data_IF_409610659967
#
_entry.id   IF_409610659967
#
_cell.length_a   1.000
_cell.length_b   1.000
_cell.length_c   1.000
_cell.angle_alpha   90.00
_cell.angle_beta   90.00
_cell.angle_gamma   90.00
#
_symmetry.space_group_name_H-M   'P 1'
#
loop_
_entity.id
_entity.type
_entity.pdbx_description
1 polymer ?
#
# COMPACT_ATOMS: atom_id res chain seq x y z
N UNK A 1 -18.74 1.48 30.07
CA UNK A 1 -17.57 -0.15 29.23
C UNK A 1 -17.43 0.17 28.27
N UNK A 2 -16.20 0.43 27.58
CA UNK A 2 -16.36 0.45 25.84
C UNK A 2 -16.17 -0.80 25.30
N UNK A 3 -17.47 -1.20 24.86
CA UNK A 3 -17.70 -2.71 24.64
C UNK A 3 -16.09 -2.66 23.65
N UNK A 4 -15.57 -4.26 23.82
CA UNK A 4 -14.45 -4.45 23.00
C UNK A 4 -15.03 -4.94 21.42
N UNK A 5 -14.03 -4.80 20.46
CA UNK A 5 -14.44 -4.75 18.94
C UNK A 5 -14.18 -6.01 18.82
N UNK A 6 -15.35 -6.52 17.85
CA UNK A 6 -15.98 -7.79 17.44
C UNK A 6 -14.59 -8.85 16.59
N UNK A 7 -14.98 -10.04 17.15
CA UNK A 7 -13.72 -11.28 16.17
C UNK A 7 -13.97 -11.10 14.70
N UNK A 8 -13.06 -11.16 13.86
CA UNK A 8 -13.03 -11.53 12.70
C UNK A 8 -12.23 -12.45 12.44
N UNK A 9 -12.21 -13.38 11.83
CA UNK A 9 -11.32 -14.55 11.63
C UNK A 9 -10.81 -14.63 10.57
N UNK A 10 -11.13 -13.15 9.36
CA UNK A 10 -10.90 -13.30 7.85
C UNK A 10 -9.27 -12.35 8.17
N UNK A 11 -8.93 -11.90 9.38
CA UNK A 11 -8.01 -10.93 9.68
C UNK A 11 -6.58 -12.14 9.52
N UNK A 12 -6.37 -13.23 10.05
CA UNK A 12 -5.78 -13.79 9.99
C UNK A 12 -5.54 -14.75 8.59
N UNK A 13 -6.15 -14.78 8.03
CA UNK A 13 -6.38 -15.02 5.76
C UNK A 13 -5.75 -13.86 5.97
N UNK A 14 -6.28 -12.87 6.09
CA UNK A 14 -5.38 -11.37 5.40
C UNK A 14 -4.06 -11.30 5.30
N UNK A 15 -3.62 -11.77 6.55
CA UNK A 15 -1.77 -11.96 7.05
C UNK A 15 -1.43 -12.80 6.35
N UNK A 16 -2.01 -14.38 6.02
CA UNK A 16 -1.42 -14.87 4.94
C UNK A 16 -0.23 -16.16 5.91
N UNK A 17 0.55 -15.95 5.07
CA UNK A 17 1.98 -16.37 5.45
C UNK A 17 2.53 -15.47 6.69
N UNK A 18 2.43 -14.20 6.60
CA UNK A 18 3.11 -13.33 7.43
C UNK A 18 2.57 -13.46 9.00
N UNK A 19 3.93 -13.57 9.57
CA UNK A 19 3.66 -13.66 11.29
C UNK A 19 3.88 -12.74 11.70
N UNK A 20 3.04 -12.20 13.11
CA UNK A 20 4.13 -11.18 13.84
C UNK A 20 4.96 -12.17 14.31
N UNK A 21 5.94 -10.84 14.27
CA UNK A 21 7.66 -11.77 15.42
C UNK A 21 8.51 -11.72 14.37
N UNK A 22 8.35 -12.22 13.16
CA UNK A 22 9.37 -12.28 12.10
C UNK A 22 10.05 -11.10 12.01
N UNK A 23 11.21 -11.19 11.23
CA UNK A 23 12.09 -9.88 10.65
C UNK A 23 11.83 -9.28 9.44
N UNK A 24 12.54 -7.67 9.10
CA UNK A 24 12.54 -7.79 7.90
C UNK A 24 13.06 -8.53 6.65
N UNK A 25 13.91 -9.00 7.27
CA UNK A 25 14.60 -10.05 6.32
C UNK A 25 13.75 -11.48 5.87
N UNK A 26 12.66 -11.74 6.70
CA UNK A 26 11.77 -12.50 6.79
C UNK A 26 10.69 -12.43 5.58
N UNK A 27 10.48 -10.28 6.17
CA UNK A 27 8.80 -9.80 4.86
C UNK A 27 9.71 -10.16 3.96
N UNK A 28 11.18 -9.59 3.11
CA UNK A 28 11.65 -9.56 2.30
C UNK A 28 11.62 -10.51 1.45
N UNK A 29 12.15 -11.64 1.76
CA UNK A 29 11.91 -13.34 1.05
C UNK A 29 10.51 -13.49 1.25
N UNK A 30 9.73 -13.52 1.46
CA UNK A 30 8.23 -13.29 1.77
C UNK A 30 7.83 -12.81 0.05
N UNK A 31 8.19 -11.17 -0.19
CA UNK A 31 8.17 -10.62 -1.34
C UNK A 31 8.95 -11.18 -2.31
N UNK A 32 10.02 -11.13 -2.34
CA UNK A 32 11.08 -12.43 -3.31
C UNK A 32 9.96 -13.83 -3.97
N UNK A 33 9.52 -14.49 -2.86
CA UNK A 33 9.29 -15.65 -3.38
C UNK A 33 7.79 -15.11 -4.17
N UNK A 34 7.03 -14.20 -3.71
CA UNK A 34 6.07 -13.34 -4.38
C UNK A 34 6.52 -12.85 -6.11
N UNK A 35 7.02 -12.26 -5.76
CA UNK A 35 7.62 -11.89 -7.21
C UNK A 35 8.40 -13.03 -8.25
N UNK A 36 9.22 -13.70 -7.51
CA UNK A 36 9.26 -15.07 -8.31
C UNK A 36 8.54 -15.68 -8.93
N UNK A 37 6.76 -16.08 -8.14
CA UNK A 37 6.03 -16.49 -8.67
C UNK A 37 5.26 -15.95 -9.71
N UNK A 38 5.43 -14.61 -9.90
CA UNK A 38 4.39 -13.90 -10.69
C UNK A 38 5.33 -13.62 -12.13
N UNK A 39 6.87 -14.19 -12.20
CA UNK A 39 6.96 -14.62 -13.67
C UNK A 39 7.39 -15.52 -13.73
N UNK A 40 7.18 -16.65 -13.49
CA UNK A 40 7.70 -18.04 -13.49
C UNK A 40 6.47 -18.36 -14.84
N UNK A 41 5.23 -18.29 -14.69
CA UNK A 41 4.51 -18.76 -16.01
C UNK A 41 4.60 -17.67 -17.47
N UNK A 42 5.38 -16.26 -17.08
CA UNK A 42 5.59 -15.93 -18.41
C UNK A 42 6.84 -16.50 -19.35
N UNK A 43 7.94 -16.76 -18.07
CA UNK A 43 8.95 -17.59 -18.59
C UNK A 43 8.83 -18.32 -19.26
N UNK A 44 7.91 -19.71 -19.13
CA UNK A 44 7.59 -21.00 -19.84
C UNK A 44 7.75 -20.59 -21.14
N UNK A 45 7.11 -19.60 -22.19
CA UNK A 45 7.54 -20.01 -23.87
C UNK A 45 8.09 -18.63 -24.22
N UNK A 46 9.14 -18.21 -23.63
CA UNK A 46 9.80 -17.39 -24.13
C UNK A 46 11.34 -17.58 -24.77
N UNK A 47 11.79 -17.17 -25.56
CA UNK A 47 13.21 -17.56 -26.25
C UNK A 47 13.96 -17.10 -25.24
N UNK A 48 15.59 -17.81 -25.29
CA UNK A 48 16.92 -17.12 -24.37
C UNK A 48 17.18 -15.78 -24.16
N UNK A 49 17.24 -14.90 -25.01
CA UNK A 49 17.42 -13.70 -24.82
C UNK A 49 16.45 -12.82 -23.86
N UNK A 50 14.86 -13.31 -24.20
CA UNK A 50 13.66 -12.88 -23.49
C UNK A 50 13.84 -13.27 -22.03
N UNK A 51 14.21 -14.49 -21.59
CA UNK A 51 14.31 -14.93 -20.66
C UNK A 51 15.31 -14.63 -19.75
N UNK A 52 16.22 -14.28 -19.99
CA UNK A 52 17.92 -13.38 -19.59
C UNK A 52 16.65 -11.75 -19.56
N UNK A 53 16.42 -11.21 -20.31
CA UNK A 53 15.82 -9.92 -19.53
C UNK A 53 14.49 -9.81 -18.55
N UNK A 54 13.85 -11.58 -19.18
CA UNK A 54 12.85 -11.30 -17.54
C UNK A 54 13.46 -11.58 -16.26
N UNK A 55 14.76 -12.15 -16.08
CA UNK A 55 15.41 -12.56 -14.43
C UNK A 55 16.06 -10.91 -14.20
N UNK A 56 16.44 -10.27 -15.59
CA UNK A 56 17.10 -9.17 -14.72
C UNK A 56 16.10 -8.28 -14.65
N UNK A 57 14.47 -8.31 -15.13
CA UNK A 57 13.76 -7.18 -14.49
C UNK A 57 13.69 -7.52 -12.90
N UNK A 58 12.95 -9.06 -13.22
CA UNK A 58 12.63 -9.65 -11.73
C UNK A 58 13.66 -9.18 -11.06
N UNK A 59 15.10 -9.22 -11.03
CA UNK A 59 15.87 -9.17 -9.69
C UNK A 59 15.79 -7.63 -9.07
N UNK A 60 15.52 -6.55 -9.87
CA UNK A 60 15.87 -5.31 -10.17
C UNK A 60 14.13 -4.91 -9.70
N UNK A 61 13.12 -6.04 -9.94
CA UNK A 61 12.29 -5.91 -8.71
C UNK A 61 12.23 -5.76 -7.54
N UNK A 62 13.28 -7.04 -7.25
CA UNK A 62 13.33 -7.74 -6.22
C UNK A 62 14.32 -6.66 -5.20
N UNK A 63 15.00 -6.30 -5.67
CA UNK A 63 16.35 -5.53 -5.68
C UNK A 63 15.79 -3.66 -4.82
N UNK A 64 14.77 -3.82 -5.87
CA UNK A 64 13.69 -2.13 -5.80
C UNK A 64 12.98 -2.66 -4.22
N UNK A 65 12.14 -3.69 -3.50
CA UNK A 65 11.57 -3.81 -2.47
C UNK A 65 13.01 -3.77 -1.70
N UNK A 66 13.98 -4.25 -1.46
CA UNK A 66 14.67 -4.35 -0.67
C UNK A 66 15.38 -2.95 -0.22
N UNK A 67 15.42 -1.95 -1.25
CA UNK A 67 15.99 -0.29 -1.11
C UNK A 67 14.76 0.36 -0.03
N UNK A 68 13.32 -0.13 0.11
CA UNK A 68 12.29 0.83 0.41
C UNK A 68 12.73 0.45 1.75
N UNK A 69 13.86 -0.30 2.95
CA UNK A 69 13.71 -0.29 3.54
C UNK A 69 14.33 0.90 4.63
N UNK A 70 13.76 0.93 5.64
CA UNK A 70 14.55 2.47 6.41
C UNK A 70 14.22 1.96 7.91
N UNK A 71 15.48 2.48 8.69
CA UNK A 71 15.82 2.40 10.01
C UNK A 71 15.18 4.21 10.31
N UNK A 72 14.57 4.20 11.39
CA UNK A 72 14.54 5.42 12.51
C UNK A 72 15.05 5.47 13.04
N UNK A 73 16.16 5.48 13.17
CA UNK A 73 17.34 6.33 13.74
C UNK A 73 17.67 7.75 13.81
N UNK A 74 16.57 8.44 13.23
CA UNK A 74 16.91 10.48 13.28
C UNK A 74 17.58 10.96 11.89
N UNK A 75 18.44 9.63 11.68
CA UNK A 75 19.17 10.55 10.35
C UNK A 75 18.53 11.24 9.61
N UNK A 76 18.71 12.52 9.37
CA UNK A 76 17.73 12.93 7.99
C UNK A 76 17.43 12.75 6.72
N UNK A 77 17.79 11.66 6.29
CA UNK A 77 17.00 11.14 4.95
C UNK A 77 16.31 9.90 5.32
N UNK A 78 16.50 9.63 6.71
CA UNK A 78 15.49 8.71 7.09
C UNK A 78 13.96 9.62 7.38
N UNK A 79 13.99 11.13 7.44
CA UNK A 79 12.85 11.48 8.26
C UNK A 79 12.04 12.64 6.88
N UNK A 80 12.56 11.85 6.01
CA UNK A 80 11.59 12.05 4.74
C UNK A 80 10.01 11.32 4.72
N UNK A 81 9.31 10.38 5.80
CA UNK A 81 8.49 9.79 6.11
C UNK A 81 7.91 10.91 7.17
N UNK A 82 8.26 11.40 7.59
CA UNK A 82 7.68 12.36 8.80
C UNK A 82 6.58 13.13 8.54
N UNK A 83 6.61 13.97 7.14
CA UNK A 83 5.42 14.41 6.78
C UNK A 83 4.93 13.79 6.28
N UNK A 84 4.79 12.55 6.27
CA UNK A 84 3.78 11.26 5.53
C UNK A 84 2.79 10.98 6.32
N UNK A 85 1.53 10.45 5.63
CA UNK A 85 0.73 9.65 6.28
C UNK A 85 0.98 8.38 7.52
N UNK A 86 2.52 7.96 7.32
CA UNK A 86 2.53 6.91 8.55
C UNK A 86 3.50 7.86 9.36
N UNK A 87 3.94 9.09 8.97
CA UNK A 87 5.15 9.73 10.01
C UNK A 87 4.19 9.89 11.38
N UNK A 88 2.84 9.80 11.82
CA UNK A 88 2.59 9.43 13.34
C UNK A 88 2.83 8.12 13.94
N UNK A 89 2.94 7.69 12.67
CA UNK A 89 3.01 5.63 13.01
C UNK A 89 4.17 4.87 13.86
N UNK A 90 5.59 6.01 13.93
CA UNK A 90 6.63 5.16 13.83
C UNK A 90 7.23 6.46 15.04
N UNK A 91 8.15 6.19 16.08
CA UNK A 91 9.31 6.88 16.96
C UNK A 91 11.01 6.71 16.26
N UNK A 92 11.11 8.02 16.75
CA UNK A 92 12.96 7.89 16.24
C UNK A 92 13.47 7.00 17.19
N UNK A 93 14.70 6.84 16.76
CA UNK A 93 15.91 6.31 18.12
C UNK A 93 15.55 5.40 18.72
N UNK A 94 13.81 4.43 18.74
CA UNK A 94 13.69 3.18 19.54
C UNK A 94 13.54 1.87 18.72
N UNK A 95 14.73 1.98 18.35
CA UNK A 95 14.93 0.65 16.83
C UNK A 95 13.64 0.17 16.06
N UNK A 96 13.04 1.23 15.72
CA UNK A 96 11.83 1.11 14.75
C UNK A 96 12.49 1.51 13.38
N UNK A 97 11.73 0.48 12.57
CA UNK A 97 11.93 0.15 11.06
C UNK A 97 11.04 0.28 10.40
N UNK A 98 11.32 0.31 9.06
CA UNK A 98 9.76 -0.03 8.04
C UNK A 98 10.65 -0.40 6.81
N UNK A 99 9.53 -1.37 6.33
CA UNK A 99 9.87 -1.81 4.83
C UNK A 99 8.64 -1.31 3.82
N UNK A 100 8.49 -0.93 2.72
CA UNK A 100 7.43 -0.36 1.95
C UNK A 100 7.29 -1.52 1.13
N UNK A 101 6.08 -1.91 0.08
CA UNK A 101 5.75 -2.94 -1.06
C UNK A 101 5.12 -1.90 -1.43
N UNK A 102 5.44 -2.02 -3.09
CA UNK A 102 4.11 -1.11 -3.75
C UNK A 102 3.80 -2.06 -5.30
N UNK A 103 2.52 -2.17 -5.00
CA UNK A 103 2.04 -2.78 -6.33
C UNK A 103 1.61 -2.36 -7.43
N UNK A 104 1.85 -2.99 -8.49
CA UNK A 104 1.48 -2.19 -9.71
C UNK A 104 0.45 -1.55 -9.86
N UNK A 105 -0.97 -1.42 -8.76
CA UNK A 105 -1.92 -0.61 -9.02
C UNK A 105 -1.74 1.00 -7.88
N UNK A 106 -0.14 0.77 -7.67
CA UNK A 106 0.43 2.20 -6.61
C UNK A 106 -0.88 1.61 -5.02
N UNK A 107 -1.13 0.71 -5.04
CA UNK A 107 -1.40 -0.05 -3.44
C UNK A 107 0.06 0.07 -2.92
N UNK A 108 -0.08 1.04 -1.70
CA UNK A 108 1.02 0.59 -0.72
C UNK A 108 1.22 -0.18 0.54
N UNK A 109 1.63 -0.78 0.77
CA UNK A 109 1.92 -1.94 2.44
C UNK A 109 2.96 -1.32 2.88
N UNK A 110 3.06 -0.95 4.08
CA UNK A 110 4.03 -0.56 4.99
C UNK A 110 4.07 -1.62 6.37
N UNK A 111 5.25 -2.44 6.27
CA UNK A 111 5.56 -3.37 7.40
C UNK A 111 6.56 -2.68 8.15
N UNK A 112 6.21 -2.34 9.94
CA UNK A 112 6.70 -1.69 10.87
C UNK A 112 7.24 -2.44 11.91
N UNK A 113 8.60 -2.81 11.87
CA UNK A 113 9.49 -2.98 12.94
C UNK A 113 9.44 -2.41 14.26
N UNK A 114 9.67 -3.00 15.47
CA UNK A 114 10.24 -2.98 16.85
C UNK A 114 11.79 -3.69 17.07
N UNK A 115 12.41 -3.49 17.31
CA UNK A 115 13.81 -4.75 17.48
C UNK A 115 13.83 -5.68 16.63
N UNK A 116 13.37 -5.29 15.16
CA UNK A 116 13.46 -6.10 13.74
C UNK A 116 12.36 -6.98 13.91
N UNK A 117 11.26 -6.75 14.93
CA UNK A 117 10.01 -7.58 14.81
C UNK A 117 8.67 -6.75 13.81
N UNK A 118 8.33 -7.39 13.32
CA UNK A 118 6.81 -7.29 12.52
C UNK A 118 6.21 -7.02 13.41
N UNK A 119 5.41 -6.09 13.80
CA UNK A 119 4.39 -6.03 14.56
C UNK A 119 3.05 -4.46 14.03
N UNK A 120 3.21 -4.08 13.15
CA UNK A 120 1.95 -3.58 12.67
C UNK A 120 2.78 -3.97 10.59
N UNK A 121 1.20 -3.69 10.52
CA UNK A 121 1.37 -3.72 8.57
C UNK A 121 0.31 -2.46 8.51
N UNK A 122 0.33 -1.62 7.68
CA UNK A 122 -0.68 -0.81 7.02
C UNK A 122 -0.23 -0.74 5.38
N UNK A 123 -1.69 -0.98 4.99
CA UNK A 123 -2.29 -1.53 4.05
C UNK A 123 -2.81 -0.12 3.41
N UNK A 124 -2.28 1.00 2.46
CA UNK A 124 -3.08 2.21 2.09
C UNK A 124 -3.59 1.41 0.32
N UNK A 125 -4.95 1.98 0.47
CA UNK A 125 -5.76 1.52 -0.60
C UNK A 125 -6.02 2.79 -1.57
N UNK A 126 -5.49 2.55 -2.23
CA UNK A 126 -5.38 3.81 -3.24
C UNK A 126 -6.33 4.12 -4.28
N UNK A 127 -7.31 5.56 -3.63
CA UNK A 127 -9.01 5.58 -4.31
C UNK A 127 -8.63 5.90 -5.87
N UNK A 128 -7.64 6.44 -6.09
CA UNK A 128 -7.37 6.96 -7.81
C UNK A 128 -8.31 8.06 -8.10
N UNK A 129 -8.40 8.89 -7.50
CA UNK A 129 -8.97 10.22 -7.21
C UNK A 129 -10.37 9.90 -6.91
N UNK A 130 -11.18 8.99 -6.72
CA UNK A 130 -12.60 8.54 -6.40
C UNK A 130 -12.59 9.41 -5.10
N UNK A 131 -14.12 10.04 -5.53
CA UNK A 131 -15.18 10.93 -3.80
C UNK A 131 -15.43 9.58 -3.04
N UNK A 132 -15.13 8.57 -2.54
CA UNK A 132 -15.62 7.80 -1.55
C UNK A 132 -15.58 8.63 -0.16
N UNK A 133 -16.95 8.07 0.61
CA UNK A 133 -16.35 8.58 2.57
C UNK A 133 -16.36 7.55 2.96
N UNK A 134 -15.62 7.53 4.32
CA UNK A 134 -15.38 6.74 5.24
C UNK A 134 -16.36 5.47 5.35
N UNK A 135 -17.97 5.93 5.64
CA UNK A 135 -19.00 4.99 5.54
C UNK A 135 -19.16 4.07 4.70
N UNK A 136 -19.54 4.43 3.60
CA UNK A 136 -19.37 3.48 2.14
C UNK A 136 -18.17 2.38 2.08
N UNK A 137 -17.31 3.05 2.50
CA UNK A 137 -15.68 1.75 2.47
C UNK A 137 -15.80 1.04 3.19
N UNK A 138 -16.17 1.74 4.74
CA UNK A 138 -16.50 0.75 5.70
C UNK A 138 -17.63 -0.65 5.72
N UNK A 139 -18.35 0.06 4.98
CA UNK A 139 -19.65 -1.41 4.80
C UNK A 139 -19.22 -1.73 3.82
N UNK A 140 -18.32 -2.10 3.00
CA UNK A 140 -17.91 -3.24 2.00
C UNK A 140 -17.07 -3.73 2.87
N UNK A 141 -16.15 -3.20 4.02
CA UNK A 141 -14.72 -3.87 4.84
C UNK A 141 -16.00 -4.96 5.82
N UNK A 142 -17.28 -4.71 6.29
CA UNK A 142 -18.23 -5.29 6.94
C UNK A 142 -18.71 -6.54 6.16
N UNK A 143 -18.36 -6.66 5.15
CA UNK A 143 -18.45 -7.58 3.91
C UNK A 143 -17.95 -8.91 4.27
N UNK A 144 -16.25 -8.11 4.39
CA UNK A 144 -15.17 -9.32 4.09
C UNK A 144 -15.14 -9.52 5.88
N UNK A 145 -15.23 -8.62 6.70
CA UNK A 145 -14.62 -8.61 8.05
C UNK A 145 -15.94 -8.94 9.26
N UNK A 146 -16.91 -9.23 8.41
CA UNK A 146 -18.29 -8.73 9.06
C UNK A 146 -17.81 -7.55 10.36
N UNK A 147 -19.70 -7.59 10.76
CA UNK A 147 -19.84 -6.38 11.67
C UNK A 147 -18.48 -6.06 12.43
N UNK A 148 -18.27 -4.41 12.32
CA UNK A 148 -17.07 -3.81 12.64
C UNK A 148 -17.71 -2.92 14.15
N UNK A 149 -16.96 -2.87 15.13
CA UNK A 149 -17.15 -1.80 15.79
C UNK A 149 -16.97 -0.35 15.35
N UNK A 150 -17.82 0.47 14.97
CA UNK A 150 -18.05 1.69 14.51
C UNK A 150 -17.37 2.69 15.68
N UNK A 151 -16.49 3.40 15.87
CA UNK A 151 -16.27 4.29 16.60
C UNK A 151 -16.77 5.95 15.83
N UNK A 152 -17.51 6.44 16.63
CA UNK A 152 -17.62 8.02 16.14
C UNK A 152 -16.87 9.20 16.89
N UNK A 153 -17.02 10.34 16.12
CA UNK A 153 -16.35 11.55 16.93
C UNK A 153 -17.57 12.50 16.63
N UNK A 154 -18.46 12.51 17.78
CA UNK A 154 -19.26 13.25 17.41
C UNK A 154 -20.47 12.70 16.17
N UNK A 155 -20.94 13.68 15.04
CA UNK A 155 -21.51 12.90 14.19
C UNK A 155 -20.88 12.43 13.43
N UNK A 156 -19.49 12.11 13.07
CA UNK A 156 -19.00 11.75 12.05
C UNK A 156 -18.43 10.06 12.63
N UNK A 157 -18.38 9.35 11.47
CA UNK A 157 -17.28 7.93 11.72
C UNK A 157 -15.80 8.56 11.48
N UNK A 158 -15.18 8.06 13.04
CA UNK A 158 -13.81 8.06 13.12
C UNK A 158 -12.95 7.08 12.85
N UNK A 159 -13.15 5.89 13.01
CA UNK A 159 -12.98 4.72 12.44
C UNK A 159 -13.89 3.49 12.95
N UNK A 160 -13.74 2.12 12.21
CA UNK A 160 -13.99 0.96 12.59
C UNK A 160 -13.10 0.11 12.97
N UNK A 161 -13.53 -0.86 13.88
CA UNK A 161 -12.62 -1.60 14.83
C UNK A 161 -13.04 -3.27 14.65
N UNK A 162 -12.22 -4.00 14.05
CA UNK A 162 -12.20 -5.65 14.66
C UNK A 162 -10.79 -6.24 15.52
N UNK A 163 -11.05 -6.92 15.41
CA UNK A 163 -10.25 -8.11 16.28
C UNK A 163 -9.58 -9.54 15.97
N UNK A 164 -9.04 -10.25 16.09
CA UNK A 164 -8.80 -11.68 16.43
C UNK A 164 -8.00 -11.80 17.62
N UNK A 165 -7.52 -12.88 18.35
CA UNK A 165 -7.11 -13.27 19.51
C UNK A 165 -5.39 -12.70 19.82
N UNK A 166 -4.48 -12.07 17.96
CA UNK A 166 -3.54 -11.63 18.30
C UNK A 166 -3.39 -9.90 17.48
N UNK A 167 -4.85 -9.69 16.84
CA UNK A 167 -4.38 -8.81 15.92
C UNK A 167 -5.19 -7.75 16.27
N UNK A 168 -5.36 -6.62 16.55
CA UNK A 168 -5.88 -5.21 15.97
C UNK A 168 -6.10 -4.93 14.83
N UNK A 169 -7.44 -4.67 14.13
CA UNK A 169 -7.42 -4.29 12.41
C UNK A 169 -8.62 -2.76 12.49
N UNK A 170 -7.96 -1.65 12.31
CA UNK A 170 -8.58 -0.30 12.52
C UNK A 170 -8.39 0.46 11.00
N UNK A 171 -9.41 1.29 11.12
CA UNK A 171 -9.33 1.99 9.50
C UNK A 171 -9.23 2.96 9.77
N UNK A 172 -8.64 3.77 8.80
CA UNK A 172 -8.26 5.52 8.89
C UNK A 172 -8.43 6.06 7.66
N UNK A 173 -9.25 7.07 7.74
CA UNK A 173 -8.91 7.94 6.72
C UNK A 173 -8.10 9.03 6.02
N UNK A 174 -7.14 8.37 5.06
CA UNK A 174 -6.37 9.86 4.86
C UNK A 174 -6.41 9.87 3.36
N UNK A 175 -7.79 9.94 3.22
CA UNK A 175 -8.55 10.60 1.38
C UNK A 175 -8.44 12.01 1.05
N UNK A 176 -8.44 12.76 2.16
CA UNK A 176 -8.29 14.48 1.97
C UNK A 176 -6.94 15.05 1.63
N UNK A 177 -5.29 13.96 2.45
CA UNK A 177 -4.12 14.53 1.56
C UNK A 177 -3.41 13.56 0.87
N UNK A 178 -3.98 12.24 0.83
CA UNK A 178 -3.41 11.52 0.08
C UNK A 178 -3.88 10.24 -0.68
N UNK A 179 -5.31 10.81 -0.71
CA UNK A 179 -6.30 9.74 -1.64
C UNK A 179 -6.35 8.03 -1.36
N UNK A 180 -6.22 8.01 0.07
CA UNK A 180 -6.25 6.59 0.67
C UNK A 180 -7.13 6.33 1.97
N UNK A 181 -7.24 5.01 1.47
CA UNK A 181 -7.79 4.45 2.92
C UNK A 181 -6.93 3.48 3.41
N UNK A 182 -6.43 3.58 5.04
CA UNK A 182 -5.53 2.76 5.45
C UNK A 182 -6.01 1.80 6.12
N UNK A 183 -6.01 0.30 5.82
CA UNK A 183 -6.12 -0.91 6.88
C UNK A 183 -5.07 -1.11 7.41
N UNK A 184 -4.72 -0.61 9.27
CA UNK A 184 -3.99 -0.55 9.87
C UNK A 184 -4.27 -2.22 11.01
N UNK A 185 -3.23 -2.81 10.61
CA UNK A 185 -3.05 -4.19 11.36
C UNK A 185 -2.06 -3.92 12.29
N UNK A 186 -2.51 -3.99 13.67
CA UNK A 186 -1.42 -4.23 14.69
C UNK A 186 -1.72 -5.39 15.86
N UNK A 187 -0.44 -5.94 15.72
CA UNK A 187 -0.11 -6.90 16.81
C UNK A 187 -0.58 -6.64 18.43
N UNK A 188 -1.43 -7.02 18.75
CA UNK A 188 -2.30 -7.02 20.24
C UNK A 188 -1.04 -6.62 21.62
N UNK A 189 -0.26 -7.93 21.35
CA UNK A 189 0.72 -8.12 22.79
C UNK A 189 1.93 -6.83 22.44
N UNK A 190 2.04 -6.52 21.00
CA UNK A 190 3.37 -5.41 21.26
C UNK A 190 2.89 -4.09 21.47
N UNK A 191 1.29 -3.54 21.06
CA UNK A 191 0.18 -2.55 21.25
C UNK A 191 0.29 -2.26 22.85
N UNK A 192 -0.39 -3.35 23.73
CA UNK A 192 0.13 -3.33 24.91
C UNK A 192 0.94 -2.70 25.81
N UNK A 193 2.32 -2.95 24.78
CA UNK A 193 3.94 -2.42 25.22
C UNK A 193 4.56 -1.25 24.68
N UNK A 194 3.67 -0.77 23.62
CA UNK A 194 4.37 0.20 23.25
C UNK A 194 4.83 1.08 23.86
N UNK A 195 4.21 1.54 25.19
CA UNK A 195 4.66 2.59 26.43
C UNK A 195 6.32 2.59 26.63
N UNK A 196 6.50 1.05 26.87
CA UNK A 196 7.50 0.60 27.18
C UNK A 196 8.38 0.51 26.51
N UNK A 197 8.42 0.31 25.08
CA UNK A 197 9.17 0.13 23.88
C UNK A 197 9.62 1.56 23.12
N UNK A 198 9.00 2.46 23.31
CA UNK A 198 8.93 4.01 22.95
C UNK A 198 9.40 4.65 23.86
N UNK A 199 10.90 4.74 24.36
CA UNK A 199 11.20 5.74 25.41
C UNK A 199 11.38 6.36 25.26
N UNK A 200 12.04 6.88 23.58
CA UNK A 200 12.47 7.75 23.28
C UNK A 200 10.89 8.82 22.42
N UNK A 201 9.96 9.70 23.56
CA UNK A 201 9.04 10.49 23.14
C UNK A 201 9.46 11.58 22.34
N UNK A 202 10.17 11.93 20.87
CA UNK A 202 10.05 13.08 21.05
C UNK A 202 8.99 13.94 20.91
N UNK A 203 9.05 15.18 21.31
CA UNK A 203 8.14 15.87 21.67
C UNK A 203 7.25 15.96 20.16
N UNK A 204 6.52 16.21 20.04
CA UNK A 204 5.49 16.11 18.63
C UNK A 204 5.81 17.00 17.71
N UNK A 205 6.36 17.39 16.34
CA UNK A 205 6.76 18.36 15.82
C UNK A 205 5.21 19.21 15.91
N UNK A 206 5.13 20.49 16.51
CA UNK A 206 4.25 20.80 16.44
C UNK A 206 3.64 21.61 14.95
N UNK A 207 2.17 20.63 14.52
CA UNK A 207 1.47 21.33 13.50
C UNK A 207 1.35 22.75 13.91
N UNK A 208 1.88 23.65 13.46
CA UNK A 208 1.10 24.67 13.55
C UNK A 208 -0.28 24.78 12.81
N UNK A 209 -1.31 24.24 12.98
CA UNK A 209 -2.54 24.31 12.60
C UNK A 209 -3.10 25.55 12.10
N UNK A 210 -1.89 25.57 10.53
CA UNK A 210 -2.95 26.92 9.85
C UNK A 210 -4.78 26.18 9.92
N UNK A 211 -5.29 27.33 10.73
CA UNK A 211 -6.50 27.20 10.35
C UNK A 211 -7.10 26.95 9.07
N UNK A 212 -7.29 26.06 8.66
CA UNK A 212 -8.31 25.83 7.14
C UNK A 212 -9.46 26.15 7.67
N UNK A 213 -10.06 27.27 7.35
CA UNK A 213 -11.67 27.86 7.85
C UNK A 213 -12.50 26.41 7.08
N UNK A 214 -13.26 26.07 7.88
CA UNK A 214 -14.59 24.90 8.01
C UNK A 214 -15.19 25.36 6.37
N UNK A 215 -14.45 24.64 4.98
CA UNK A 215 -15.40 24.44 4.06
C UNK A 215 -16.62 23.58 4.54
N UNK A 216 -17.61 23.94 4.69
CA UNK A 216 -18.48 22.91 4.75
C UNK A 216 -18.95 22.29 3.40
N UNK A 217 -19.11 20.96 3.12
CA UNK A 217 -19.28 19.82 2.32
C UNK A 217 -20.41 20.49 1.48
N UNK A 218 -20.54 21.08 0.75
CA UNK A 218 -22.14 21.28 -0.03
C UNK A 218 -22.57 19.56 -0.18
N UNK A 219 -23.52 19.17 0.21
CA UNK A 219 -24.19 17.91 -0.03
C UNK A 219 -24.70 17.74 -1.32
N UNK A 220 -23.93 17.49 -2.13
CA UNK A 220 -24.42 16.33 -3.80
C UNK A 220 -24.83 15.52 -3.41
N UNK A 221 -26.57 15.10 -3.38
CA UNK A 221 -26.69 13.95 -3.08
C UNK A 221 -26.49 13.25 -4.20
N UNK A 222 -26.04 12.02 -4.57
CA UNK A 222 -26.23 11.51 -5.41
C UNK A 222 -26.27 10.22 -5.10
N UNK A 223 -27.86 9.67 -5.42
CA UNK A 223 -28.27 8.57 -5.16
C UNK A 223 -27.66 8.15 -6.49
N UNK A 224 -27.47 6.92 -6.37
CA UNK A 224 -27.24 5.66 -7.24
C UNK A 224 -25.96 4.90 -7.31
N UNK A 225 -25.69 3.64 -7.25
CA UNK A 225 -24.96 2.45 -6.80
C UNK A 225 -23.68 2.45 -7.85
N UNK A 226 -23.08 3.93 -8.41
CA UNK A 226 -21.68 3.89 -8.70
C UNK A 226 -20.83 3.75 -7.71
N UNK A 227 -20.58 4.21 -6.80
CA UNK A 227 -19.77 3.97 -5.44
C UNK A 227 -19.61 2.77 -5.17
N UNK A 228 -20.45 1.23 -4.98
CA UNK A 228 -20.31 0.28 -4.95
C UNK A 228 -18.78 -0.41 -5.62
N UNK A 229 -18.78 -0.27 -7.49
CA UNK A 229 -17.89 -0.64 -8.29
C UNK A 229 -16.32 0.11 -7.58
N UNK A 230 -16.66 1.40 -7.65
CA UNK A 230 -15.40 1.93 -7.34
C UNK A 230 -14.74 1.55 -6.11
N UNK A 231 -15.69 0.79 -5.14
CA UNK A 231 -15.06 0.45 -3.53
C UNK A 231 -14.66 -0.82 -3.96
N UNK A 232 -15.28 -2.01 -4.54
CA UNK A 232 -15.03 -2.84 -5.17
C UNK A 232 -13.81 -3.08 -5.69
N UNK A 233 -13.62 -2.34 -6.53
CA UNK A 233 -12.01 -2.18 -7.01
C UNK A 233 -11.16 -1.84 -5.98
N UNK A 234 -11.06 -1.05 -5.01
CA UNK A 234 -10.44 -0.38 -4.24
C UNK A 234 -10.56 -1.83 -2.74
N UNK A 235 -11.22 -2.43 -2.62
CA UNK A 235 -11.13 -3.30 -1.74
C UNK A 235 -10.38 -4.66 -2.37
N UNK A 236 -10.62 -4.52 -3.27
CA UNK A 236 -10.23 -5.81 -4.40
C UNK A 236 -11.14 -6.98 -4.30
N UNK A 237 -12.07 -7.32 -4.99
CA UNK A 237 -12.70 -8.26 -5.16
C UNK A 237 -11.99 -9.16 -5.98
N UNK A 238 -11.11 -10.49 -5.88
CA UNK A 238 -10.71 -11.37 -6.44
C UNK A 238 -12.32 -11.86 -7.27
N UNK A 239 -12.38 -11.51 -8.75
CA UNK A 239 -12.64 -12.39 -9.60
C UNK A 239 -11.91 -13.19 -10.00
N UNK A 240 -11.93 -14.63 -9.45
CA UNK A 240 -11.92 -15.61 -10.54
C UNK A 240 -12.76 -15.97 -11.51
N UNK A 241 -12.19 -15.28 -12.64
CA UNK A 241 -12.96 -15.58 -14.02
C UNK A 241 -12.82 -16.60 -14.31
N UNK A 242 -14.54 -17.14 -14.07
CA UNK A 242 -14.99 -18.18 -15.03
C UNK A 242 -15.42 -17.97 -16.51
N UNK A 243 -14.54 -18.25 -17.21
CA UNK A 243 -14.77 -18.52 -18.60
C UNK A 243 -16.04 -19.00 -18.75
N UNK A 244 -16.52 -17.93 -19.89
CA UNK A 244 -17.77 -18.48 -20.77
C UNK A 244 -17.53 -18.13 -22.18
N UNK A 245 -17.30 -19.03 -22.96
CA UNK A 245 -17.06 -18.58 -24.57
C UNK A 245 -18.38 -18.26 -24.96
N UNK A 246 -18.05 -16.95 -26.03
CA UNK A 246 -19.07 -17.07 -27.15
C UNK A 246 -17.80 -16.61 -28.61
N UNK A 247 -17.58 -16.96 -29.40
CA UNK A 247 -16.52 -16.31 -30.29
C UNK A 247 -17.78 -15.84 -31.39
N UNK A 248 -16.73 -14.79 -32.10
CA UNK A 248 -17.60 -14.66 -33.42
C UNK A 248 -16.54 -14.12 -34.29
N UNK A 249 -16.31 -15.03 -35.49
CA UNK A 249 -14.68 -14.73 -36.19
C UNK A 249 -15.33 -13.40 -37.17
N UNK A 250 -13.86 -12.52 -37.40
CA UNK A 250 -13.65 -11.58 -38.61
C UNK A 250 -12.48 -11.75 -39.44
N UNK A 251 -11.82 -12.75 -40.32
CA UNK A 251 -10.93 -12.87 -40.94
C UNK A 251 -10.50 -11.51 -41.92
N UNK A 252 -9.57 -10.80 -42.23
CA UNK A 252 -9.19 -9.84 -43.37
C UNK A 252 -8.36 -8.93 -43.06
N UNK A 253 -7.29 -8.72 -43.66
CA UNK A 253 -6.18 -9.03 -44.80
C UNK A 253 -5.01 -8.16 -45.15
N UNK A 254 -4.14 -8.71 -45.15
CA UNK A 254 -2.78 -8.01 -45.49
C UNK A 254 -2.55 -6.76 -46.68
N UNK A 255 -2.08 -5.68 -46.18
CA UNK A 255 -0.57 -5.48 -47.15
C UNK A 255 0.01 -4.22 -46.38
N UNK A 256 1.65 -3.84 -46.95
CA UNK A 256 2.00 -2.53 -45.95
C UNK A 256 2.43 -1.44 -47.01
N UNK A 257 3.07 -0.48 -46.73
CA UNK A 257 4.14 -0.04 -47.19
C UNK A 257 5.11 0.70 -46.57
N UNK A 258 6.56 0.24 -47.43
CA UNK A 258 8.07 0.77 -47.52
C UNK A 258 7.96 1.85 -47.22
N UNK A 259 8.95 2.98 -47.05
CA UNK A 259 9.67 4.26 -47.20
C UNK A 259 10.62 4.38 -46.00
N UNK A 260 12.42 4.14 -46.58
CA UNK A 260 13.04 4.32 -46.08
C UNK A 260 13.93 6.18 -46.26
N UNK A 261 14.57 6.97 -44.89
CA UNK A 261 15.82 7.22 -45.15
C UNK A 261 16.23 8.51 -45.09
N UNK A 262 17.15 9.38 -44.61
CA UNK A 262 18.41 9.04 -44.05
C UNK A 262 18.88 9.65 -42.91
N UNK A 263 19.86 9.39 -42.02
CA UNK A 263 20.93 10.16 -40.85
C UNK A 263 21.69 10.84 -41.79
N UNK A 264 22.42 11.78 -41.28
CA UNK A 264 23.49 12.32 -39.87
C UNK A 264 23.93 14.05 -39.45
N UNK A 265 24.13 14.50 -38.87
CA UNK A 265 25.65 13.74 -37.60
C UNK A 265 25.73 14.48 -36.35
N UNK A 266 26.58 14.16 -35.58
CA UNK A 266 27.39 14.27 -34.30
C UNK A 266 27.34 15.40 -33.63
N UNK A 267 27.14 15.60 -32.72
CA UNK A 267 28.52 16.63 -31.40
C UNK A 267 28.18 15.59 -30.00
N UNK A 268 29.73 15.94 -29.85
CA UNK A 268 30.33 15.31 -28.66
C UNK A 268 30.60 15.79 -27.55
N UNK A 269 30.35 15.89 -26.24
CA UNK A 269 30.69 16.14 -25.19
C UNK A 269 29.88 17.09 -24.27
N UNK A 270 29.44 16.40 -23.41
CA UNK A 270 28.91 16.86 -21.57
C UNK A 270 28.44 15.53 -21.07
N UNK A 271 29.47 14.89 -20.30
CA UNK A 271 28.64 14.16 -19.05
C UNK A 271 27.01 13.96 -18.56
N UNK A 272 26.31 13.52 -18.45
CA UNK A 272 25.28 13.88 -17.73
C UNK A 272 25.16 14.00 -16.09
N UNK A 273 24.69 14.89 -15.14
CA UNK A 273 25.06 14.61 -13.67
C UNK A 273 24.42 13.60 -13.58
N UNK A 274 24.21 12.93 -12.58
CA UNK A 274 24.34 11.37 -12.01
C UNK A 274 22.95 11.68 -11.75
N UNK A 275 22.18 10.16 -12.78
CA UNK A 275 20.68 9.61 -12.20
C UNK A 275 20.65 9.80 -10.81
N UNK A 276 19.50 9.97 -10.58
CA UNK A 276 19.13 10.23 -8.83
C UNK A 276 17.68 9.71 -8.75
N UNK A 277 18.04 8.21 -8.31
CA UNK A 277 16.93 7.08 -8.69
C UNK A 277 15.83 7.33 -7.54
N UNK A 278 15.61 8.45 -6.63
CA UNK A 278 14.42 8.76 -5.82
C UNK A 278 13.78 9.80 -6.16
N UNK A 279 14.02 10.58 -7.28
CA UNK A 279 13.37 12.00 -7.57
C UNK A 279 12.25 12.01 -7.99
N UNK A 280 11.76 10.81 -8.07
CA UNK A 280 10.01 10.49 -8.23
C UNK A 280 8.61 10.06 -7.58
N UNK A 281 9.27 9.90 -6.13
CA UNK A 281 8.41 9.72 -5.22
C UNK A 281 7.68 11.11 -4.77
N UNK A 282 6.80 11.33 -5.85
CA UNK A 282 5.72 13.31 -5.57
C UNK A 282 4.64 12.73 -4.21
N UNK A 283 4.46 13.17 -3.94
CA UNK A 283 3.43 13.64 -2.71
C UNK A 283 1.65 13.00 -3.41
#
# INVERSE_FOLDING_TARGET
>A
MVAEPPVSPRIAQELGTLRWGINHEQVIEYFRQMIRASYAPRMRNLGQVEQYRMVEQRDAEIRAVERTYVAFDGVPAHRRWDTSFVGEEYTHNNNESMLVYEDSRGNREFFFFINDRLWKRVQARNTAGARINLDDFTTQLETIFGAGRRVMDGPRLRTVEWRDDTTRLHVVDATTFYNAFCLIYEESATLAQLPTLRRNVAAAPTRTAVAASAAVPETGNTTGDSNADIVDRITGKIRRVQGTDAGAAASATLRPPTGAGPAAPVDAGRPPPEDDPLGGLGF
#
